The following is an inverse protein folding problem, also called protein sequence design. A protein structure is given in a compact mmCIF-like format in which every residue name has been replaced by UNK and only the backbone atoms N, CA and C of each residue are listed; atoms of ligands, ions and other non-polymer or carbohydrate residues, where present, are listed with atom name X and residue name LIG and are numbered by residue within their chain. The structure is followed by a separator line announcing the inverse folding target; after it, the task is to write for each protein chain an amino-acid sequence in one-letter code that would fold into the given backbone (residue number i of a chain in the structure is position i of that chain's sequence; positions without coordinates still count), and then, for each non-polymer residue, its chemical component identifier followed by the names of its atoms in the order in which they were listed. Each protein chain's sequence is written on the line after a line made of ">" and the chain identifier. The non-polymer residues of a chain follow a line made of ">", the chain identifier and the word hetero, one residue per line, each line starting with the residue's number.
data_IF_714733350499
#
_entry.id   IF_714733350499
#
_cell.length_a   1.000
_cell.length_b   1.000
_cell.length_c   1.000
_cell.angle_alpha   90.00
_cell.angle_beta   90.00
_cell.angle_gamma   90.00
#
_symmetry.space_group_name_H-M   'P 1'
#
loop_
_entity.id
_entity.type
_entity.pdbx_description
1 polymer ?
#
# COMPACT_ATOMS: atom_id res chain seq x y z
N UNK A 1 -4.54 7.75 -9.02
CA UNK A 1 -3.40 7.34 -9.82
C UNK A 1 -3.33 7.43 -11.42
N UNK A 2 -2.50 8.71 -12.17
CA UNK A 2 -3.09 8.79 -13.65
C UNK A 2 -1.84 8.57 -14.61
N UNK A 3 -0.38 8.24 -13.92
CA UNK A 3 0.51 8.36 -14.44
C UNK A 3 0.31 6.66 -14.75
N UNK A 4 1.09 6.57 -15.88
CA UNK A 4 1.17 5.40 -16.15
C UNK A 4 2.52 4.61 -16.03
N UNK A 5 3.81 4.83 -15.73
CA UNK A 5 4.89 4.89 -15.13
C UNK A 5 4.80 3.87 -13.79
N UNK A 6 3.47 4.88 -13.20
CA UNK A 6 3.25 4.87 -11.83
C UNK A 6 2.65 3.81 -11.49
N UNK A 7 1.36 3.45 -12.26
CA UNK A 7 0.82 2.34 -12.39
C UNK A 7 1.61 0.80 -12.84
N UNK A 8 2.68 1.08 -13.60
CA UNK A 8 3.48 0.01 -13.46
C UNK A 8 4.19 -0.48 -12.67
N UNK A 9 4.62 0.40 -11.93
CA UNK A 9 5.71 0.30 -10.47
C UNK A 9 4.92 -0.20 -9.48
N UNK A 10 3.54 0.62 -8.98
CA UNK A 10 2.65 0.02 -8.39
C UNK A 10 2.57 -1.77 -8.32
N UNK A 11 1.90 -2.23 -9.56
CA UNK A 11 1.69 -3.61 -9.98
C UNK A 11 2.98 -4.14 -9.79
N UNK A 12 4.34 -3.60 -9.87
CA UNK A 12 5.61 -4.23 -9.84
C UNK A 12 5.63 -4.57 -8.18
N UNK A 13 5.69 -3.91 -7.37
CA UNK A 13 5.41 -3.88 -6.01
C UNK A 13 4.49 -5.06 -5.71
N UNK A 14 3.17 -5.16 -5.69
CA UNK A 14 1.91 -5.92 -5.45
C UNK A 14 2.65 -7.54 -6.28
N UNK A 15 3.10 -7.39 -7.70
CA UNK A 15 3.71 -8.64 -7.70
C UNK A 15 5.00 -9.42 -7.36
N UNK A 16 5.63 -8.36 -6.45
CA UNK A 16 6.85 -8.97 -6.02
C UNK A 16 6.12 -9.36 -4.04
N UNK A 17 5.53 -8.54 -3.76
CA UNK A 17 5.05 -9.05 -2.65
C UNK A 17 4.54 -10.39 -2.84
N UNK A 18 3.25 -10.80 -3.30
CA UNK A 18 3.10 -11.49 -3.47
C UNK A 18 3.58 -12.68 -4.11
N UNK A 19 4.86 -12.75 -4.21
CA UNK A 19 5.97 -13.62 -4.47
C UNK A 19 6.46 -14.24 -3.06
N UNK A 20 6.24 -13.27 -1.99
CA UNK A 20 6.88 -13.73 -0.58
C UNK A 20 8.08 -12.74 -0.75
N UNK A 21 8.30 -11.58 -0.89
CA UNK A 21 9.35 -10.16 -1.19
C UNK A 21 8.45 -9.63 0.14
N UNK A 22 9.02 -9.73 1.46
CA UNK A 22 8.34 -8.81 2.33
C UNK A 22 8.68 -7.11 2.30
N UNK A 23 9.97 -7.09 1.49
CA UNK A 23 9.98 -5.86 1.27
C UNK A 23 10.24 -5.62 -0.18
N UNK A 24 9.42 -5.60 -1.13
CA UNK A 24 9.44 -4.41 -2.27
C UNK A 24 9.92 -3.37 -2.53
N UNK A 25 10.69 -3.10 -3.57
CA UNK A 25 10.75 -1.91 -3.65
C UNK A 25 11.42 -0.89 -3.20
N UNK A 26 11.65 0.28 -2.34
CA UNK A 26 12.68 0.76 -1.34
C UNK A 26 11.62 0.68 0.12
N UNK A 27 10.99 0.13 0.47
CA UNK A 27 11.11 -0.15 1.56
C UNK A 27 8.92 -0.91 1.46
N UNK A 28 8.80 -1.22 3.26
CA UNK A 28 6.92 -1.50 3.51
C UNK A 28 7.40 -0.52 4.69
N UNK A 29 6.19 0.58 4.89
CA UNK A 29 6.17 1.06 6.08
C UNK A 29 4.62 0.78 7.35
N UNK A 30 4.90 0.14 8.11
CA UNK A 30 3.56 -0.27 9.02
C UNK A 30 3.11 1.23 9.12
N UNK A 31 1.60 0.81 9.33
CA UNK A 31 0.54 2.05 9.40
C UNK A 31 -0.19 1.84 10.54
N UNK A 32 -1.38 1.49 10.46
CA UNK A 32 -1.90 0.87 11.89
C UNK A 32 -2.42 -0.30 11.64
N UNK A 33 -3.62 -1.20 12.21
CA UNK A 33 -4.44 -2.16 12.55
C UNK A 33 -3.96 -3.19 11.19
N UNK A 34 -2.94 -3.45 11.31
CA UNK A 34 -2.20 -4.40 9.47
C UNK A 34 -2.38 -3.64 8.40
N UNK A 35 -2.47 -2.56 8.25
CA UNK A 35 -2.27 -1.95 7.41
C UNK A 35 -0.92 -1.38 7.04
N UNK A 36 -0.59 -1.64 5.98
CA UNK A 36 0.92 -1.51 5.51
C UNK A 36 1.03 -0.85 4.31
N UNK A 37 2.15 -0.09 3.74
CA UNK A 37 2.34 0.81 2.84
C UNK A 37 3.48 0.03 1.86
N UNK A 38 3.68 -0.41 1.10
CA UNK A 38 4.72 -0.59 -0.32
C UNK A 38 5.04 0.61 -0.71
N UNK A 39 6.19 0.44 -0.88
CA UNK A 39 6.77 2.05 -1.54
C UNK A 39 7.76 1.84 -3.12
N UNK A 40 7.65 2.37 -3.99
CA UNK A 40 8.24 2.48 -4.95
C UNK A 40 9.85 3.38 -4.94
N UNK A 41 10.62 3.49 -5.61
CA UNK A 41 11.42 4.41 -5.85
C UNK A 41 11.26 5.60 -7.01
N UNK A 42 10.21 5.60 -7.42
CA UNK A 42 10.02 7.03 -8.03
C UNK A 42 8.43 7.35 -7.57
N UNK A 43 7.82 6.72 -6.44
CA UNK A 43 7.22 7.17 -5.94
C UNK A 43 5.28 6.71 -5.86
N UNK A 44 5.30 5.39 -6.28
CA UNK A 44 4.15 4.85 -6.50
C UNK A 44 3.95 4.30 -4.78
N UNK A 45 2.31 3.75 -4.36
CA UNK A 45 2.26 3.49 -3.14
C UNK A 45 1.26 2.57 -3.06
N UNK A 46 1.50 1.48 -3.02
CA UNK A 46 0.51 0.54 -2.12
C UNK A 46 0.05 0.47 -1.28
N UNK A 47 -1.24 0.11 -0.69
CA UNK A 47 -1.64 -0.10 0.39
C UNK A 47 -2.28 -1.34 1.20
N UNK A 48 -2.14 -2.38 1.84
CA UNK A 48 -2.43 -3.14 1.29
C UNK A 48 -2.71 -3.76 3.31
N UNK A 49 -3.30 -5.02 3.45
CA UNK A 49 -4.10 -5.20 4.56
C UNK A 49 -4.19 -6.95 4.27
N UNK A 50 -3.65 -7.65 5.94
CA UNK A 50 -3.25 -9.12 5.97
C UNK A 50 -4.90 -9.11 6.71
N UNK A 51 -5.12 -10.33 6.40
CA UNK A 51 -6.59 -10.82 7.08
C UNK A 51 -6.36 -12.41 7.29
N UNK A 52 -5.87 -13.15 7.99
CA UNK A 52 -5.40 -14.52 7.94
C UNK A 52 -4.84 -14.86 6.53
N UNK A 53 -4.43 -15.34 5.46
CA UNK A 53 -4.11 -16.00 4.12
C UNK A 53 -4.64 -14.71 3.07
N UNK A 54 -5.46 -13.67 3.22
CA UNK A 54 -5.78 -12.95 2.52
C UNK A 54 -5.39 -11.86 2.63
N UNK A 55 -4.65 -11.56 1.61
CA UNK A 55 -4.08 -9.59 0.73
C UNK A 55 -4.84 -9.33 0.32
N UNK A 56 -5.50 -7.98 1.33
CA UNK A 56 -6.69 -6.90 0.66
C UNK A 56 -5.80 -5.98 0.26
N UNK A 57 -6.14 -5.53 -0.86
CA UNK A 57 -5.70 -3.62 -1.58
C UNK A 57 -6.41 -3.20 -1.94
N UNK A 58 -6.12 -2.39 -0.38
CA UNK A 58 -7.32 -1.21 -0.09
C UNK A 58 -6.91 0.53 -0.53
N UNK A 59 -5.83 0.81 -1.65
CA UNK A 59 -5.52 1.49 -2.14
C UNK A 59 -4.43 1.84 -3.24
N UNK A 60 -4.33 2.62 -3.89
CA UNK A 60 -2.64 2.63 -5.04
C UNK A 60 -3.06 4.46 -5.22
N UNK A 61 -1.92 4.79 -4.58
CA UNK A 61 -1.23 6.43 -4.32
C UNK A 61 0.23 6.80 -4.91
N UNK A 62 0.30 7.99 -5.10
CA UNK A 62 1.47 8.27 -5.77
C UNK A 62 1.90 9.83 -4.21
N UNK A 63 3.11 9.94 -4.69
CA UNK A 63 3.49 11.10 -3.54
C UNK A 63 2.96 12.06 -3.30
N UNK A 64 1.83 12.26 -4.02
CA UNK A 64 1.28 13.67 -4.03
C UNK A 64 -0.33 13.83 -3.18
N UNK A 65 -0.40 12.70 -3.59
CA UNK A 65 -2.12 12.14 -2.52
C UNK A 65 -1.50 11.40 -1.57
N UNK A 66 -0.40 10.82 -1.02
CA UNK A 66 -0.41 9.76 0.11
C UNK A 66 -0.85 10.47 1.22
N UNK A 67 -0.61 11.92 1.79
CA UNK A 67 -1.12 11.35 2.76
C UNK A 67 -2.79 11.66 3.10
N UNK A 68 -3.36 12.43 2.03
CA UNK A 68 -4.89 12.14 2.16
C UNK A 68 -5.69 10.61 2.27
N UNK A 69 -4.83 9.76 1.14
CA UNK A 69 -4.99 8.27 1.16
C UNK A 69 -4.92 8.01 2.35
N UNK A 70 -4.05 8.44 3.12
CA UNK A 70 -3.62 7.55 4.68
C UNK A 70 -4.51 8.15 5.55
N UNK A 71 -5.26 9.38 5.65
CA UNK A 71 -5.95 9.87 6.33
C UNK A 71 -7.17 9.10 6.01
N UNK A 72 -7.48 9.07 4.86
CA UNK A 72 -9.10 8.24 4.22
C UNK A 72 -8.80 6.89 4.85
N UNK A 73 -7.98 5.80 4.92
CA UNK A 73 -7.97 4.99 5.09
C UNK A 73 -7.83 4.53 6.84
N UNK A 74 -6.87 5.36 7.59
CA UNK A 74 -7.66 5.78 8.88
C UNK A 74 -8.86 6.06 9.67
N UNK A 75 -9.57 7.06 8.78
CA UNK A 75 -10.72 7.49 9.49
C UNK A 75 -11.83 5.81 9.19
N UNK A 76 -11.66 4.76 8.33
CA UNK A 76 -11.88 3.67 7.53
C UNK A 76 -11.75 2.47 8.99
N UNK A 77 -10.35 2.50 8.73
CA UNK A 77 -10.01 1.10 9.28
C UNK A 77 -9.19 1.18 10.47
N UNK A 78 -9.17 2.24 10.65
CA UNK A 78 -7.93 3.10 12.36
C UNK A 78 -8.82 2.74 13.25
N UNK A 79 -9.87 2.46 13.26
CA UNK A 79 -10.42 2.04 14.48
C UNK A 79 -10.47 0.39 14.92
N UNK A 80 -10.11 -0.17 16.07
CA UNK A 80 -10.31 -1.33 16.01
C UNK A 80 -11.62 -1.81 15.82
N UNK A 81 -12.37 -3.30 15.43
CA UNK A 81 -13.56 -3.12 15.52
C UNK A 81 -13.56 -3.98 17.29
N UNK A 82 -14.28 -3.43 17.82
CA UNK A 82 -15.24 -4.15 18.71
C UNK A 82 -15.47 -5.41 19.38
#
# INVERSE_FOLDING_TARGET
>A
MKDKKLQAEANNLLNEYLKGNSNPGSGNNYLFNGVFELRSKNGARVYLRTEGDTVEILAKSDKKNQSKVIERLEEIYGKKRK
#
